data_IF_711898350079
#
_entry.id   IF_711898350079
#
_cell.length_a   1.000
_cell.length_b   1.000
_cell.length_c   1.000
_cell.angle_alpha   90.00
_cell.angle_beta   90.00
_cell.angle_gamma   90.00
#
_symmetry.space_group_name_H-M   'P 1'
#
loop_
_entity.id
_entity.type
_entity.pdbx_description
1 polymer ?
#
# COMPACT_ATOMS: atom_id res chain seq x y z
N UNK A 1 1.88 1.33 -12.84
CA UNK A 1 1.59 0.44 -11.72
C UNK A 1 0.25 0.86 -11.41
N UNK A 2 -0.81 -0.17 -10.60
CA UNK A 2 -1.83 0.70 -9.95
C UNK A 2 -1.64 1.01 -8.28
N UNK A 3 -2.56 2.27 -8.24
CA UNK A 3 -2.41 2.52 -6.79
C UNK A 3 -3.45 2.37 -6.04
N UNK A 4 -3.26 1.96 -4.64
CA UNK A 4 -4.07 1.70 -3.76
C UNK A 4 -4.68 2.85 -3.10
N UNK A 5 -6.25 3.59 -2.66
CA UNK A 5 -6.45 4.41 -1.91
C UNK A 5 -7.66 3.81 -1.45
N UNK A 6 -7.21 3.49 -0.04
CA UNK A 6 -8.33 2.75 1.17
C UNK A 6 -8.62 3.70 2.33
N UNK A 7 -9.25 3.74 3.22
CA UNK A 7 -9.27 3.65 4.57
C UNK A 7 -8.65 2.80 5.15
N UNK A 8 -7.59 2.84 6.20
CA UNK A 8 -6.36 2.06 7.15
C UNK A 8 -7.00 1.38 8.03
N UNK A 9 -8.51 1.31 8.49
CA UNK A 9 -9.02 0.77 9.42
C UNK A 9 -8.73 1.11 10.68
N UNK A 10 -9.36 0.69 12.32
CA UNK A 10 -9.01 0.85 13.12
C UNK A 10 -8.27 -0.13 14.48
N UNK A 11 -7.81 -0.90 13.16
CA UNK A 11 -6.49 -2.44 13.69
C UNK A 11 -5.45 -1.94 12.72
N UNK A 12 -4.31 -1.84 13.25
CA UNK A 12 -3.05 -1.50 12.29
C UNK A 12 -3.33 -2.31 11.04
N UNK A 13 -3.07 -1.85 9.63
CA UNK A 13 -3.04 -2.91 8.34
C UNK A 13 -1.74 -3.25 8.43
N UNK A 14 -1.40 -4.33 7.57
CA UNK A 14 -0.36 -5.04 7.29
C UNK A 14 0.76 -3.89 6.54
N UNK A 15 1.56 -3.15 7.37
CA UNK A 15 2.30 -2.34 7.33
C UNK A 15 4.18 -2.63 7.13
N UNK A 16 4.64 -1.59 6.48
CA UNK A 16 6.06 -1.57 6.94
C UNK A 16 6.61 -0.50 7.68
N UNK A 17 7.32 -1.32 8.53
CA UNK A 17 8.19 -0.71 9.78
C UNK A 17 9.66 -1.20 9.60
N UNK A 18 10.39 -0.41 10.13
CA UNK A 18 12.25 -0.97 10.39
C UNK A 18 12.26 -2.22 11.14
N UNK A 19 11.14 -2.88 11.83
CA UNK A 19 11.12 -4.22 12.37
C UNK A 19 11.24 -5.10 11.36
N UNK A 20 9.74 -4.53 10.32
CA UNK A 20 9.50 -5.72 9.34
C UNK A 20 10.08 -5.32 8.06
N UNK A 21 10.99 -4.32 7.73
CA UNK A 21 11.11 -3.57 6.42
C UNK A 21 12.07 -5.47 5.46
N UNK A 22 13.23 -6.13 6.07
CA UNK A 22 13.50 -7.04 5.43
C UNK A 22 12.42 -8.29 5.26
N UNK A 23 11.52 -8.70 6.36
CA UNK A 23 10.45 -9.55 5.48
C UNK A 23 9.67 -8.92 4.39
N UNK A 24 9.46 -7.65 4.37
CA UNK A 24 8.53 -7.01 3.68
C UNK A 24 8.92 -7.24 2.04
N UNK A 25 10.77 -6.95 2.19
CA UNK A 25 11.69 -7.03 0.81
C UNK A 25 11.77 -8.27 0.36
N UNK A 26 12.30 -9.43 0.86
CA UNK A 26 12.15 -10.94 0.90
C UNK A 26 10.61 -11.38 0.32
N UNK A 27 9.44 -10.91 0.48
CA UNK A 27 8.64 -11.09 0.07
C UNK A 27 7.54 -11.78 0.94
N UNK A 28 6.06 -11.70 1.33
CA UNK A 28 5.54 -12.98 2.41
C UNK A 28 4.54 -13.02 1.60
N UNK A 29 3.74 -14.28 2.10
CA UNK A 29 2.57 -15.01 1.40
C UNK A 29 1.12 -13.88 1.46
N UNK A 30 0.75 -14.12 0.16
CA UNK A 30 -0.78 -13.84 -0.05
C UNK A 30 -1.83 -13.88 1.31
N UNK A 31 -1.64 -15.45 1.82
CA UNK A 31 -2.62 -15.39 2.77
C UNK A 31 -2.50 -13.99 4.31
N UNK A 32 -1.19 -13.84 4.36
CA UNK A 32 -0.73 -12.55 5.55
C UNK A 32 -1.58 -11.61 5.39
N UNK A 33 -1.81 -11.30 3.75
CA UNK A 33 -2.96 -10.17 3.79
C UNK A 33 -3.86 -9.86 4.08
N UNK A 34 -4.30 -8.57 4.52
CA UNK A 34 -5.94 -8.26 4.99
C UNK A 34 -6.89 -8.61 3.74
N UNK A 35 -8.12 -8.61 3.58
CA UNK A 35 -8.63 -9.10 2.85
C UNK A 35 -8.83 -8.27 1.32
N UNK A 36 -9.20 -6.50 1.56
CA UNK A 36 -9.10 -5.41 0.68
C UNK A 36 -7.68 -5.66 0.02
N UNK A 37 -6.51 -5.94 0.61
CA UNK A 37 -5.24 -5.84 0.16
C UNK A 37 -4.94 -7.10 -0.80
N UNK A 38 -5.49 -8.13 -0.42
CA UNK A 38 -5.41 -9.21 -1.29
C UNK A 38 -6.45 -9.25 -2.24
N UNK A 39 -7.67 -8.73 -2.35
CA UNK A 39 -8.24 -8.73 -3.43
C UNK A 39 -7.63 -7.54 -4.37
N UNK A 40 -7.09 -6.44 -4.01
CA UNK A 40 -6.18 -5.59 -4.50
C UNK A 40 -5.51 -6.05 -5.34
N UNK A 41 -4.41 -6.75 -4.71
CA UNK A 41 -3.54 -7.58 -5.61
C UNK A 41 -3.66 -8.54 -6.75
N UNK A 42 -4.90 -9.71 -6.46
CA UNK A 42 -5.75 -9.98 -7.48
C UNK A 42 -6.20 -9.15 -8.51
N UNK A 43 -7.01 -8.36 -8.40
CA UNK A 43 -7.65 -7.03 -9.62
C UNK A 43 -6.37 -6.42 -10.22
N UNK A 44 -4.88 -6.12 -9.60
CA UNK A 44 -3.82 -5.59 -10.26
C UNK A 44 -3.45 -6.42 -11.30
N UNK A 45 -3.69 -7.84 -10.88
CA UNK A 45 -2.61 -9.08 -11.76
C UNK A 45 -3.81 -9.65 -12.96
N UNK A 46 -4.90 -9.48 -12.68
CA UNK A 46 -6.30 -9.46 -13.58
C UNK A 46 -6.11 -8.29 -14.44
N UNK A 47 -5.84 -7.14 -14.37
CA UNK A 47 -5.37 -5.98 -15.18
C UNK A 47 -4.25 -6.09 -16.15
N UNK A 48 -3.33 -6.96 -15.69
CA UNK A 48 -2.31 -7.33 -16.42
C UNK A 48 -1.06 -6.41 -15.75
N UNK A 49 -1.21 -5.71 -14.59
CA UNK A 49 -0.16 -5.10 -14.07
C UNK A 49 0.55 -5.58 -13.12
N UNK A 50 2.05 -5.01 -13.69
CA UNK A 50 3.13 -6.01 -12.62
C UNK A 50 3.21 -5.55 -11.35
N UNK A 51 3.31 -4.39 -11.28
CA UNK A 51 3.47 -3.07 -10.11
C UNK A 51 2.22 -2.92 -9.31
N UNK A 52 1.67 -2.90 -8.13
CA UNK A 52 0.73 -2.42 -7.25
C UNK A 52 1.65 -1.61 -6.29
N UNK A 53 1.53 -0.19 -5.64
CA UNK A 53 1.63 0.82 -5.22
C UNK A 53 0.50 0.04 -3.62
N UNK A 54 0.64 0.02 -2.52
CA UNK A 54 0.08 0.39 -0.96
C UNK A 54 0.99 1.05 -0.25
N UNK A 55 0.07 2.18 0.17
CA UNK A 55 0.74 3.28 1.10
C UNK A 55 1.33 2.33 2.41
N UNK A 56 0.16 1.65 3.15
CA UNK A 56 1.00 0.57 4.20
C UNK A 56 2.25 -0.28 4.36
N UNK A 57 2.23 -0.33 3.07
CA UNK A 57 3.71 -1.26 2.58
C UNK A 57 5.02 -0.40 2.02
N UNK A 58 4.64 0.45 1.15
CA UNK A 58 5.53 1.03 0.55
C UNK A 58 5.85 2.26 1.19
N UNK A 59 5.05 2.92 2.32
CA UNK A 59 5.75 4.00 2.93
C UNK A 59 6.17 3.27 4.33
N UNK A 60 7.55 3.57 5.07
CA UNK A 60 8.22 3.21 6.01
C UNK A 60 7.45 3.65 7.18
N UNK A 61 6.16 3.39 8.32
CA UNK A 61 5.42 4.11 9.08
C UNK A 61 7.07 4.17 10.13
N UNK A 62 7.08 4.99 10.50
CA UNK A 62 7.54 6.14 11.41
C UNK A 62 7.12 6.55 12.61
N UNK A 63 7.19 7.40 12.63
CA UNK A 63 5.98 9.00 13.41
C UNK A 63 5.61 9.59 12.40
N UNK A 64 3.85 9.97 12.76
CA UNK A 64 3.45 10.94 11.94
C UNK A 64 4.15 12.33 11.27
N UNK A 65 5.04 12.83 12.68
CA UNK A 65 5.86 13.97 11.55
C UNK A 65 6.18 13.48 10.60
N UNK A 66 7.33 12.02 10.88
CA UNK A 66 8.24 11.67 9.36
C UNK A 66 6.80 11.25 8.12
N UNK A 67 6.54 10.74 8.52
CA UNK A 67 5.32 10.21 7.09
C UNK A 67 4.70 11.61 6.84
N UNK A 68 4.51 12.63 7.37
CA UNK A 68 4.02 13.79 6.82
C UNK A 68 4.36 14.84 5.95
N UNK A 69 5.83 14.96 6.76
CA UNK A 69 6.95 15.44 6.36
C UNK A 69 7.25 15.19 4.80
N UNK A 70 7.68 13.29 4.71
CA UNK A 70 8.31 13.42 3.66
C UNK A 70 7.50 12.75 2.47
N UNK A 71 6.32 12.02 3.12
CA UNK A 71 5.28 10.92 2.13
C UNK A 71 4.23 11.98 1.53
N UNK A 72 3.74 12.53 2.35
CA UNK A 72 1.95 13.25 2.11
C UNK A 72 2.11 14.37 1.12
N UNK A 73 3.46 15.24 1.29
CA UNK A 73 3.26 15.83 0.07
C UNK A 73 4.21 15.38 -1.01
N UNK A 74 4.48 13.87 -1.33
CA UNK A 74 4.28 13.61 -2.28
C UNK A 74 3.22 12.73 -3.12
N UNK A 75 2.23 12.70 -2.48
CA UNK A 75 1.32 11.63 -2.56
C UNK A 75 0.92 12.41 -3.94
N UNK A 76 0.59 12.77 -4.65
CA UNK A 76 -0.06 13.73 -5.63
C UNK A 76 0.87 13.30 -7.26
N UNK A 77 2.52 13.02 -6.57
CA UNK A 77 3.03 12.43 -8.00
C UNK A 77 2.98 10.94 -8.06
N UNK A 78 2.28 10.01 -6.65
CA UNK A 78 2.24 8.85 -6.61
C UNK A 78 0.70 8.23 -7.42
N UNK A 79 -0.50 9.07 -6.87
CA UNK A 79 -1.69 9.13 -7.80
C UNK A 79 -1.52 9.30 -9.31
N UNK A 80 -0.50 10.68 -9.58
CA UNK A 80 -1.14 11.49 -10.51
C UNK A 80 0.12 10.44 -11.47
N UNK A 81 1.08 9.77 -11.54
CA UNK A 81 1.29 8.59 -12.49
C UNK A 81 1.07 7.05 -12.28
N UNK A 82 -0.29 6.93 -11.16
CA UNK A 82 -0.09 5.46 -11.26
C UNK A 82 -1.25 5.31 -13.20
N UNK A 83 -1.16 4.42 -13.53
CA UNK A 83 -1.88 3.87 -14.58
C UNK A 83 -3.33 3.91 -14.18
N UNK A 84 -3.66 3.82 -12.94
CA UNK A 84 -5.04 3.91 -12.47
C UNK A 84 -4.83 3.92 -10.81
N UNK A 85 -6.27 4.08 -10.15
CA UNK A 85 -6.32 4.11 -8.72
C UNK A 85 -7.45 2.80 -8.47
N UNK A 86 -7.32 2.13 -7.74
CA UNK A 86 -8.11 0.62 -7.45
C UNK A 86 -8.71 1.63 -5.70
N UNK A 87 -9.86 1.93 -5.74
CA UNK A 87 -10.67 2.76 -4.53
C UNK A 87 -11.42 1.79 -3.88
N UNK A 88 -11.32 1.41 -2.33
CA UNK A 88 -11.72 0.45 -1.60
C UNK A 88 -12.90 1.07 -1.34
N UNK A 89 -14.36 1.05 -1.87
CA UNK A 89 -15.24 1.93 -1.12
C UNK A 89 -15.59 2.09 0.50
N UNK A 90 -15.45 0.76 1.03
CA UNK A 90 -15.65 0.08 2.58
C UNK A 90 -14.90 -0.24 2.92
N UNK A 91 -14.44 -0.33 4.21
CA UNK A 91 -13.29 -0.81 4.95
C UNK A 91 -13.58 -1.79 6.08
#
# INVERSE_FOLDING_TARGET
YAALSYCWGSSPPFTTKLSTLNSRIQGFPMAELPLTLRETVQVTRDLGLRYLWIGSLCILQRSQDYIAAKFSARMHKVYGQAFLTIVAAEA
#
